data_IF_865824357950
#
_entry.id   IF_865824357950
#
_cell.length_a   1.000
_cell.length_b   1.000
_cell.length_c   1.000
_cell.angle_alpha   90.00
_cell.angle_beta   90.00
_cell.angle_gamma   90.00
#
_symmetry.space_group_name_H-M   'P 1'
#
loop_
_entity.id
_entity.type
_entity.pdbx_description
1 polymer ?
#
# COMPACT_ATOMS: atom_id res chain seq x y z
N UNK A 1 -15.72 2.65 4.57
CA UNK A 1 -15.58 1.35 5.32
C UNK A 1 -14.72 2.75 6.99
N UNK A 2 -14.40 2.96 7.05
CA UNK A 2 -13.99 3.65 8.34
C UNK A 2 -14.99 5.02 9.47
N UNK A 3 -16.30 4.43 8.43
CA UNK A 3 -16.81 5.71 9.05
C UNK A 3 -18.26 4.49 9.56
N UNK A 4 -18.45 3.02 9.56
CA UNK A 4 -19.21 2.57 9.74
C UNK A 4 -18.97 1.91 11.17
N UNK A 5 -19.99 2.09 12.18
CA UNK A 5 -19.59 2.09 13.96
C UNK A 5 -19.17 0.77 14.15
N UNK A 6 -18.45 0.48 15.04
CA UNK A 6 -18.00 -1.20 15.61
C UNK A 6 -16.42 -1.37 14.84
N UNK A 7 -16.46 -1.05 13.34
CA UNK A 7 -15.29 -0.99 12.81
C UNK A 7 -13.76 -0.46 13.56
N UNK A 8 -12.90 -1.02 13.96
CA UNK A 8 -11.98 -0.81 15.01
C UNK A 8 -10.37 -0.16 13.23
N UNK A 9 -10.34 -1.04 12.88
CA UNK A 9 -9.75 -1.00 11.04
C UNK A 9 -10.16 -1.37 9.69
N UNK A 10 -10.08 -1.17 8.69
CA UNK A 10 -9.60 -2.05 7.99
C UNK A 10 -8.27 -2.48 7.11
N UNK A 11 -8.38 -3.03 6.26
CA UNK A 11 -7.34 -3.44 5.89
C UNK A 11 -6.22 -2.52 4.49
N UNK A 12 -7.39 -1.74 4.59
CA UNK A 12 -6.78 -0.43 3.16
C UNK A 12 -5.80 0.65 3.42
N UNK A 13 -4.54 0.04 2.89
CA UNK A 13 -3.33 0.98 3.22
C UNK A 13 -3.70 2.42 1.95
N UNK A 14 -4.34 2.92 1.68
CA UNK A 14 -4.63 3.60 0.76
C UNK A 14 -4.29 5.63 1.51
N UNK A 15 -4.65 5.92 2.15
CA UNK A 15 -4.16 6.90 2.47
C UNK A 15 -2.23 7.19 3.24
N UNK A 16 -1.95 5.72 3.66
CA UNK A 16 -0.18 5.57 3.77
C UNK A 16 0.22 4.44 3.09
N UNK A 17 0.31 4.70 1.94
CA UNK A 17 0.73 3.78 1.04
C UNK A 17 1.90 3.53 0.82
N UNK A 18 2.85 2.02 0.11
CA UNK A 18 4.21 1.74 0.24
C UNK A 18 4.68 3.05 -0.66
N UNK A 19 5.76 3.48 -0.24
CA UNK A 19 6.81 4.52 -0.64
C UNK A 19 7.57 3.73 -2.05
N UNK A 20 7.66 2.53 -1.67
CA UNK A 20 8.59 1.47 -2.61
C UNK A 20 8.32 0.46 -2.33
N UNK A 21 8.18 -0.49 -3.38
CA UNK A 21 7.74 -1.94 -3.52
C UNK A 21 8.46 -2.66 -4.04
N UNK A 22 9.24 -3.84 -3.61
CA UNK A 22 10.73 -4.72 -3.53
C UNK A 22 9.77 -6.47 -4.54
N UNK A 23 9.02 -6.40 -5.51
CA UNK A 23 8.35 -7.14 -6.41
C UNK A 23 9.28 -8.77 -6.69
N UNK A 24 9.26 -9.15 -6.05
CA UNK A 24 10.31 -10.81 -6.50
C UNK A 24 9.56 -11.31 -8.15
N UNK A 25 10.12 -11.42 -9.20
CA UNK A 25 9.46 -11.82 -10.16
C UNK A 25 10.71 -13.51 -10.84
N UNK A 26 9.95 -14.16 -11.82
CA UNK A 26 10.91 -15.32 -12.16
C UNK A 26 12.37 -14.60 -12.74
N UNK A 27 12.62 -12.89 -13.11
CA UNK A 27 13.47 -12.80 -13.86
C UNK A 27 14.41 -11.26 -12.66
N UNK A 28 14.09 -11.80 -11.50
CA UNK A 28 14.69 -11.03 -10.61
C UNK A 28 13.83 -9.66 -9.53
N UNK A 29 14.31 -9.26 -9.13
CA UNK A 29 13.45 -8.23 -7.92
C UNK A 29 13.52 -7.07 -9.07
N UNK A 30 11.77 -6.37 -9.25
CA UNK A 30 11.97 -5.36 -9.54
C UNK A 30 11.17 -4.07 -8.42
N UNK A 31 12.00 -3.23 -8.57
CA UNK A 31 11.55 -2.20 -7.78
C UNK A 31 10.17 -0.97 -7.61
N UNK A 32 9.22 -1.03 -7.82
CA UNK A 32 8.49 -0.10 -7.75
C UNK A 32 8.14 1.07 -6.77
N UNK A 33 8.59 2.51 -7.40
CA UNK A 33 8.79 3.78 -6.27
C UNK A 33 6.74 4.50 -6.85
N UNK A 34 6.28 4.17 -5.27
CA UNK A 34 5.19 5.53 -5.49
C UNK A 34 5.18 6.80 -5.68
N UNK A 35 5.13 7.33 -6.42
CA UNK A 35 5.59 9.42 -6.42
C UNK A 35 4.19 10.34 -5.92
N UNK A 36 3.43 9.21 -5.39
CA UNK A 36 2.34 10.47 -4.32
C UNK A 36 3.37 11.03 -3.53
N UNK A 37 3.78 11.82 -3.44
CA UNK A 37 4.07 13.07 -2.64
C UNK A 37 2.75 13.79 -2.45
N UNK A 38 2.43 14.39 -1.11
CA UNK A 38 1.34 15.13 -0.67
C UNK A 38 0.90 15.91 -1.07
#
# INVERSE_FOLDING_TARGET
INQIAGVVCNGLFISRPADVVLLSTQNGIKTHSNRARA
#
